data_IF_228018964999
#
_entry.id   IF_228018964999
#
_cell.length_a   1.000
_cell.length_b   1.000
_cell.length_c   1.000
_cell.angle_alpha   90.00
_cell.angle_beta   90.00
_cell.angle_gamma   90.00
#
_symmetry.space_group_name_H-M   'P 1'
#
loop_
_entity.id
_entity.type
_entity.pdbx_description
1 polymer ?
#
# COMPACT_ATOMS: atom_id res chain seq x y z
N UNK A 1 -54.90 -2.87 -11.66
CA UNK A 1 -54.66 -1.91 -11.77
C UNK A 1 -53.50 -1.37 -11.00
N UNK A 2 -51.88 -1.92 -11.37
CA UNK A 2 -51.19 -1.37 -10.41
C UNK A 2 -50.27 -0.69 -11.67
N UNK A 3 -50.35 1.01 -11.66
CA UNK A 3 -48.96 1.04 -12.12
C UNK A 3 -47.54 1.44 -12.01
N UNK A 4 -46.50 0.28 -12.53
CA UNK A 4 -45.39 0.60 -12.31
C UNK A 4 -44.66 2.32 -12.75
N UNK A 5 -43.69 3.09 -12.07
CA UNK A 5 -43.48 4.17 -12.07
C UNK A 5 -41.99 3.30 -12.26
N UNK A 6 -41.35 3.56 -13.69
CA UNK A 6 -40.20 3.31 -14.12
C UNK A 6 -39.52 4.97 -13.76
N UNK A 7 -38.72 4.55 -13.11
CA UNK A 7 -37.57 5.90 -12.79
C UNK A 7 -36.43 5.58 -13.75
N UNK A 8 -36.45 6.28 -14.68
CA UNK A 8 -35.50 6.37 -15.87
C UNK A 8 -34.55 7.33 -15.16
N UNK A 9 -33.27 6.68 -14.68
CA UNK A 9 -32.13 7.51 -14.38
C UNK A 9 -31.13 8.14 -15.70
N UNK A 10 -31.80 9.18 -15.82
CA UNK A 10 -31.32 10.25 -16.76
C UNK A 10 -29.52 9.91 -16.72
N UNK A 11 -29.05 9.61 -17.24
CA UNK A 11 -27.22 9.92 -17.84
C UNK A 11 -27.26 10.95 -18.22
N UNK A 12 -26.45 11.95 -17.80
CA UNK A 12 -26.41 13.46 -18.35
C UNK A 12 -25.29 13.33 -19.88
N UNK A 13 -24.78 12.26 -20.26
CA UNK A 13 -24.07 11.63 -21.77
C UNK A 13 -24.96 12.28 -22.64
N UNK A 14 -26.46 12.25 -22.42
CA UNK A 14 -27.53 12.18 -23.71
C UNK A 14 -27.84 13.49 -24.41
N UNK A 15 -27.66 14.60 -23.54
CA UNK A 15 -27.77 15.94 -24.12
C UNK A 15 -26.99 16.59 -24.47
N UNK A 16 -25.91 15.93 -25.17
CA UNK A 16 -24.34 16.81 -25.48
C UNK A 16 -25.04 16.48 -27.34
N UNK A 17 -25.88 15.85 -27.37
CA UNK A 17 -25.58 15.58 -29.08
C UNK A 17 -27.01 16.20 -29.90
N UNK A 18 -27.57 16.72 -29.16
CA UNK A 18 -28.68 18.00 -29.65
C UNK A 18 -28.02 19.54 -30.18
N UNK A 19 -26.78 19.66 -29.83
CA UNK A 19 -25.97 21.12 -30.25
C UNK A 19 -24.97 21.03 -30.75
N UNK A 20 -24.70 20.21 -31.26
CA UNK A 20 -23.00 20.12 -32.54
C UNK A 20 -21.67 20.55 -31.42
N UNK A 21 -22.50 20.74 -30.32
CA UNK A 21 -20.73 20.93 -29.57
C UNK A 21 -20.22 20.18 -29.20
N UNK A 22 -18.60 19.77 -29.46
CA UNK A 22 -18.19 18.68 -29.14
C UNK A 22 -18.04 18.95 -27.69
N UNK A 23 -18.71 17.68 -26.94
CA UNK A 23 -18.43 17.87 -25.42
C UNK A 23 -17.07 17.34 -24.98
N UNK A 24 -15.96 18.85 -25.41
CA UNK A 24 -14.73 18.39 -25.03
C UNK A 24 -15.14 17.64 -23.25
N UNK A 25 -13.96 16.21 -23.41
CA UNK A 25 -13.70 15.81 -22.12
C UNK A 25 -12.78 16.64 -21.35
N UNK A 26 -13.10 17.20 -20.04
CA UNK A 26 -12.19 17.99 -19.85
C UNK A 26 -10.60 17.13 -19.65
N UNK A 27 -9.91 17.99 -20.08
CA UNK A 27 -8.48 17.13 -19.88
C UNK A 27 -8.07 17.45 -18.38
N UNK A 28 -8.04 16.19 -17.81
CA UNK A 28 -7.45 15.47 -16.45
C UNK A 28 -5.89 16.69 -16.07
N UNK A 29 -5.78 17.87 -14.90
CA UNK A 29 -4.94 18.28 -14.07
C UNK A 29 -3.65 17.93 -14.64
N UNK A 30 -3.15 18.50 -14.86
CA UNK A 30 -1.43 17.81 -14.93
C UNK A 30 -0.86 17.59 -13.43
N UNK A 31 -0.35 16.39 -13.40
CA UNK A 31 0.11 15.98 -12.14
C UNK A 31 1.58 16.74 -11.81
N UNK A 32 1.68 17.74 -11.42
CA UNK A 32 2.77 18.18 -11.12
C UNK A 32 3.07 18.11 -9.41
N UNK A 33 4.17 17.38 -9.16
CA UNK A 33 4.79 17.08 -7.66
C UNK A 33 4.52 18.60 -6.87
N UNK A 34 4.12 18.24 -5.75
CA UNK A 34 3.94 19.69 -4.31
C UNK A 34 2.64 20.61 -5.00
N UNK A 35 1.28 20.37 -6.21
CA UNK A 35 0.34 20.93 -6.62
C UNK A 35 -0.89 20.26 -5.20
N UNK A 36 -1.53 20.75 -5.17
CA UNK A 36 -3.11 20.51 -5.28
C UNK A 36 -4.05 20.55 -5.35
N UNK A 37 -4.37 19.63 -6.10
CA UNK A 37 -6.04 19.88 -6.63
C UNK A 37 -7.36 19.99 -5.64
N UNK A 38 -7.98 20.72 -6.65
CA UNK A 38 -9.44 20.86 -5.76
C UNK A 38 -10.29 19.41 -5.76
N UNK A 39 -11.30 19.32 -4.63
CA UNK A 39 -12.15 18.05 -4.95
C UNK A 39 -12.36 17.58 -6.28
N UNK A 40 -12.99 18.59 -7.11
CA UNK A 40 -13.38 17.95 -8.40
C UNK A 40 -12.09 17.80 -9.32
N UNK A 41 -11.02 18.10 -9.37
CA UNK A 41 -9.72 18.03 -10.00
C UNK A 41 -9.00 16.32 -9.43
N UNK A 42 -9.43 16.54 -7.99
CA UNK A 42 -8.94 15.37 -7.39
C UNK A 42 -9.98 13.67 -7.81
N UNK A 43 -11.05 14.35 -7.68
CA UNK A 43 -11.97 13.26 -8.48
C UNK A 43 -12.11 12.67 -9.73
N UNK A 44 -12.00 13.46 -10.53
CA UNK A 44 -11.11 13.58 -12.25
C UNK A 44 -10.18 12.56 -12.33
N UNK A 45 -8.69 13.22 -11.51
CA UNK A 45 -7.61 12.21 -11.66
C UNK A 45 -8.07 10.65 -11.08
N UNK A 46 -8.60 10.70 -9.76
CA UNK A 46 -9.17 9.43 -8.72
C UNK A 46 -9.66 8.14 -10.36
N UNK A 47 -10.62 8.84 -10.64
CA UNK A 47 -11.31 7.98 -11.84
C UNK A 47 -10.37 7.94 -12.99
N UNK A 48 -9.78 8.79 -13.68
CA UNK A 48 -8.84 8.59 -14.75
C UNK A 48 -8.09 7.34 -14.18
N UNK A 49 -7.46 7.38 -13.27
CA UNK A 49 -6.32 6.38 -12.51
C UNK A 49 -6.88 5.09 -12.34
N UNK A 50 -8.94 4.68 -11.74
CA UNK A 50 -8.89 3.66 -11.74
C UNK A 50 -9.86 3.28 -13.01
N UNK A 51 -9.71 4.10 -14.57
CA UNK A 51 -10.33 3.24 -15.52
C UNK A 51 -9.38 2.83 -16.22
N UNK A 52 -8.17 3.20 -16.14
CA UNK A 52 -6.68 2.67 -16.88
C UNK A 52 -6.95 1.10 -17.29
N UNK A 53 -6.36 1.01 -18.91
CA UNK A 53 -6.52 -0.12 -18.96
C UNK A 53 -5.38 -1.18 -18.89
N UNK A 54 -5.98 -2.24 -18.53
CA UNK A 54 -5.19 -3.19 -17.70
C UNK A 54 -4.19 -4.55 -18.70
N UNK A 55 -2.97 -4.35 -18.32
CA UNK A 55 -2.31 -5.29 -18.92
C UNK A 55 -1.45 -6.31 -18.08
N UNK A 56 -1.21 -7.51 -18.45
CA UNK A 56 0.03 -8.48 -17.51
C UNK A 56 1.12 -7.72 -17.49
N UNK A 57 1.72 -8.46 -16.10
CA UNK A 57 3.18 -8.00 -16.18
C UNK A 57 3.67 -9.19 -16.62
N UNK A 58 5.20 -8.80 -17.30
CA UNK A 58 6.04 -10.02 -17.39
C UNK A 58 6.67 -9.31 -16.51
N UNK A 59 7.99 -10.88 -15.84
CA UNK A 59 8.84 -10.50 -14.97
C UNK A 59 9.99 -10.05 -15.29
N UNK A 60 10.84 -9.36 -15.76
CA UNK A 60 11.69 -9.14 -15.98
C UNK A 60 13.46 -10.26 -16.02
N UNK A 61 14.08 -10.82 -16.81
CA UNK A 61 14.91 -11.85 -16.47
C UNK A 61 16.65 -11.42 -15.50
N UNK A 62 17.27 -11.29 -14.53
CA UNK A 62 18.54 -10.80 -14.06
C UNK A 62 19.02 -10.57 -15.55
N UNK A 63 19.67 -11.62 -16.49
CA UNK A 63 20.35 -11.50 -17.34
C UNK A 63 20.30 -10.35 -18.14
N UNK A 64 19.12 -9.54 -18.19
CA UNK A 64 18.72 -8.22 -19.10
C UNK A 64 18.66 -6.87 -17.78
N UNK A 65 19.75 -6.95 -17.10
CA UNK A 65 20.28 -5.82 -16.29
C UNK A 65 21.34 -5.86 -17.32
N UNK A 66 21.73 -4.61 -17.35
CA UNK A 66 23.10 -3.89 -18.49
C UNK A 66 24.21 -4.10 -17.83
N UNK A 67 24.89 -4.66 -18.70
CA UNK A 67 26.80 -4.36 -17.89
C UNK A 67 26.95 -2.57 -17.64
N UNK A 68 27.95 -2.65 -16.99
CA UNK A 68 29.07 -1.37 -16.70
C UNK A 68 27.61 -0.57 -15.61
N UNK A 69 27.93 0.98 -15.54
CA UNK A 69 27.69 1.64 -14.18
C UNK A 69 25.80 1.69 -13.93
N UNK A 70 25.52 1.25 -15.46
CA UNK A 70 23.74 1.87 -15.08
C UNK A 70 23.27 0.23 -14.26
N UNK A 71 23.81 -1.12 -14.89
CA UNK A 71 23.85 -2.31 -14.34
C UNK A 71 24.23 -2.45 -12.69
N UNK A 72 25.19 -1.68 -12.63
CA UNK A 72 25.91 -1.53 -11.19
C UNK A 72 24.54 -1.01 -10.30
N UNK A 73 24.00 0.07 -10.75
CA UNK A 73 23.24 0.91 -10.12
C UNK A 73 22.10 0.41 -10.15
N UNK A 74 21.19 -0.67 -10.96
CA UNK A 74 20.04 -1.47 -10.70
C UNK A 74 20.29 -2.50 -9.62
N UNK A 75 21.75 -3.06 -9.77
CA UNK A 75 22.11 -3.96 -9.02
C UNK A 75 21.90 -3.64 -7.32
N UNK A 76 22.38 -2.57 -7.17
CA UNK A 76 22.85 -1.72 -5.77
C UNK A 76 21.21 -1.50 -5.24
N UNK A 77 20.57 -0.70 -6.41
CA UNK A 77 18.75 -0.60 -5.92
C UNK A 77 18.41 -2.21 -5.24
N UNK A 78 18.31 -3.02 -6.25
CA UNK A 78 17.70 -4.67 -5.91
C UNK A 78 18.60 -4.61 -4.80
N UNK A 79 19.45 -4.33 -4.13
CA UNK A 79 20.35 -4.71 -2.83
C UNK A 79 19.86 -4.28 -1.66
N UNK A 80 19.82 -2.38 -1.78
CA UNK A 80 19.04 -1.91 -0.83
C UNK A 80 17.81 -2.08 -0.57
N UNK A 81 16.59 -3.03 -1.45
CA UNK A 81 15.64 -3.68 -1.44
C UNK A 81 15.41 -4.55 -0.37
N UNK A 82 16.39 -5.41 -0.53
CA UNK A 82 16.73 -6.90 0.19
C UNK A 82 17.23 -6.66 1.64
N UNK A 83 17.96 -5.25 1.60
CA UNK A 83 19.11 -5.20 2.52
C UNK A 83 19.04 -3.51 3.29
N UNK A 84 17.78 -3.26 3.08
CA UNK A 84 17.51 -2.04 3.64
C UNK A 84 18.32 -1.46 5.36
N UNK A 85 17.82 -2.05 6.04
CA UNK A 85 18.11 -2.36 7.38
C UNK A 85 20.04 -2.54 7.67
N UNK A 86 20.27 -2.68 7.01
CA UNK A 86 22.14 -2.94 7.16
C UNK A 86 22.50 -1.78 6.22
N UNK A 87 22.16 -1.31 5.23
CA UNK A 87 22.58 -0.19 4.10
C UNK A 87 22.03 1.03 4.78
N UNK A 88 20.99 1.49 4.77
CA UNK A 88 19.97 2.23 5.15
C UNK A 88 19.26 2.12 6.77
N UNK A 89 19.20 1.52 7.16
CA UNK A 89 18.52 1.11 8.50
C UNK A 89 19.12 2.34 9.78
N UNK A 90 18.19 1.90 10.52
CA UNK A 90 18.79 2.87 12.07
C UNK A 90 19.97 2.38 12.75
N UNK A 91 20.66 1.16 12.28
CA UNK A 91 22.00 0.32 12.85
C UNK A 91 22.91 0.06 11.32
N UNK A 92 22.41 0.75 10.49
CA UNK A 92 23.58 0.99 9.22
C UNK A 92 24.60 1.72 9.98
N UNK A 93 26.27 0.86 9.42
CA UNK A 93 27.74 1.28 10.28
C UNK A 93 28.04 2.54 9.86
N UNK A 94 27.65 3.05 8.60
CA UNK A 94 27.65 4.50 7.88
C UNK A 94 26.22 5.18 8.29
N UNK A 95 26.37 6.01 9.44
CA UNK A 95 25.82 6.88 9.83
C UNK A 95 24.88 7.81 8.24
N UNK A 96 25.86 8.31 8.05
CA UNK A 96 25.09 8.83 6.74
C UNK A 96 24.23 8.32 5.81
N UNK A 97 24.35 7.20 5.96
CA UNK A 97 22.81 6.82 5.50
C UNK A 97 22.09 6.06 6.11
N UNK A 98 21.76 6.87 6.96
CA UNK A 98 20.75 5.83 8.45
C UNK A 98 19.53 6.72 7.68
N UNK A 99 18.64 6.55 7.26
CA UNK A 99 17.46 6.75 6.53
C UNK A 99 16.58 6.89 7.31
N UNK A 100 16.34 5.00 7.53
CA UNK A 100 15.53 4.23 8.36
C UNK A 100 15.24 4.63 9.53
N UNK A 101 13.71 4.85 10.34
CA UNK A 101 13.66 5.07 11.28
C UNK A 101 13.30 3.54 12.29
N UNK A 102 13.06 2.54 11.79
CA UNK A 102 13.04 0.75 11.79
C UNK A 102 14.04 0.18 10.75
N UNK A 103 13.88 -0.80 11.65
CA UNK A 103 14.50 -2.05 11.27
C UNK A 103 13.66 -2.89 10.53
N UNK A 104 13.21 -2.49 9.47
CA UNK A 104 12.61 -3.11 8.24
C UNK A 104 12.96 -3.20 7.11
N UNK A 105 13.27 -3.61 6.10
CA UNK A 105 13.49 -4.02 4.88
C UNK A 105 12.25 -4.00 3.58
N UNK A 106 12.68 -3.41 2.87
CA UNK A 106 11.38 -3.07 1.81
C UNK A 106 11.12 -4.49 1.59
N UNK A 107 11.34 -5.63 1.09
CA UNK A 107 11.15 -6.66 1.06
C UNK A 107 10.11 -7.52 2.46
N UNK A 108 9.73 -6.64 3.45
CA UNK A 108 9.64 -7.04 4.58
C UNK A 108 7.63 -6.87 4.31
N UNK A 109 7.64 -6.01 3.39
CA UNK A 109 6.44 -5.39 2.82
C UNK A 109 5.93 -5.83 1.51
N UNK A 110 7.22 -5.53 0.46
CA UNK A 110 7.06 -5.53 -1.05
C UNK A 110 7.60 -6.86 -1.66
N UNK A 111 6.72 -8.08 -1.10
CA UNK A 111 7.84 -9.53 -1.31
C UNK A 111 8.00 -9.82 -2.94
N UNK A 112 9.03 -10.47 -2.62
CA UNK A 112 9.47 -11.27 -3.81
C UNK A 112 8.48 -12.18 -4.15
N UNK A 113 8.29 -12.28 -5.38
CA UNK A 113 7.52 -13.31 -6.38
C UNK A 113 8.37 -14.35 -6.34
N UNK A 114 7.67 -15.71 -7.44
CA UNK A 114 8.81 -16.72 -7.69
C UNK A 114 9.94 -16.82 -8.37
N UNK A 115 10.07 -15.31 -8.61
CA UNK A 115 11.37 -14.93 -9.52
C UNK A 115 12.65 -14.34 -8.93
N UNK A 116 12.35 -14.35 -7.47
CA UNK A 116 13.39 -13.78 -5.96
C UNK A 116 13.47 -12.44 -6.29
N UNK A 117 12.93 -11.38 -7.58
CA UNK A 117 13.09 -10.18 -7.07
C UNK A 117 11.92 -9.28 -6.96
N UNK A 118 12.93 -8.25 -5.26
CA UNK A 118 11.94 -7.45 -4.43
C UNK A 118 10.77 -6.80 -4.98
N UNK A 119 9.55 -6.74 -4.62
CA UNK A 119 8.47 -5.82 -4.95
C UNK A 119 8.03 -6.91 -6.23
N UNK A 120 8.52 -8.12 -6.26
CA UNK A 120 7.61 -8.78 -7.72
C UNK A 120 6.39 -9.92 -7.47
N UNK A 121 6.26 -9.95 -5.80
CA UNK A 121 5.16 -11.00 -5.87
C UNK A 121 3.62 -10.14 -5.97
N UNK A 122 2.88 -10.69 -7.06
CA UNK A 122 1.70 -10.13 -6.71
C UNK A 122 0.59 -9.96 -5.85
N UNK A 123 0.10 -8.90 -5.70
CA UNK A 123 -0.73 -8.63 -4.99
C UNK A 123 -0.13 -8.57 -2.97
N UNK A 124 0.99 -8.35 -3.16
CA UNK A 124 1.77 -8.41 -2.14
C UNK A 124 2.65 -6.69 -2.02
N UNK A 125 1.62 -5.68 -2.63
CA UNK A 125 2.11 -4.74 -3.08
C UNK A 125 3.25 -4.47 -3.63
N UNK A 126 3.08 -5.02 -4.84
CA UNK A 126 3.96 -5.07 -5.49
C UNK A 126 4.42 -3.92 -6.03
N UNK A 127 6.30 -3.28 -6.38
CA UNK A 127 6.35 -2.12 -7.00
C UNK A 127 6.93 -2.34 -8.92
N UNK A 128 6.00 -2.95 -9.54
CA UNK A 128 6.52 -3.60 -10.89
C UNK A 128 5.76 -2.43 -11.90
N UNK A 129 5.40 -1.60 -11.56
CA UNK A 129 4.46 -0.67 -12.31
C UNK A 129 4.79 0.99 -11.55
N UNK A 130 5.32 0.95 -10.34
CA UNK A 130 5.90 1.99 -9.21
C UNK A 130 6.37 3.23 -9.97
N UNK A 131 7.41 2.94 -11.27
CA UNK A 131 7.49 4.28 -12.07
C UNK A 131 6.84 4.78 -12.89
N UNK A 132 5.82 3.88 -13.56
CA UNK A 132 4.43 4.60 -14.58
C UNK A 132 3.41 5.05 -13.45
N UNK A 133 3.21 5.05 -11.99
CA UNK A 133 2.06 5.54 -11.81
C UNK A 133 2.50 6.52 -10.95
N UNK A 134 4.19 7.35 -11.02
CA UNK A 134 3.67 8.38 -10.36
C UNK A 134 4.36 9.08 -11.15
N UNK A 135 4.32 11.10 -11.17
CA UNK A 135 3.61 11.47 -10.03
C UNK A 135 2.02 10.97 -9.96
N UNK A 136 1.39 10.96 -8.89
CA UNK A 136 0.28 11.11 -8.08
C UNK A 136 -0.49 11.56 -7.21
N UNK A 137 -1.83 11.72 -7.34
CA UNK A 137 -2.46 12.34 -6.28
C UNK A 137 -2.30 11.25 -4.93
N UNK A 138 -1.93 12.29 -3.71
CA UNK A 138 -2.08 11.01 -2.70
C UNK A 138 -3.35 11.28 -1.76
N UNK A 139 -3.86 10.96 -1.36
CA UNK A 139 -5.70 11.06 -0.85
C UNK A 139 -5.02 11.28 0.83
N UNK A 140 -3.67 10.93 1.09
CA UNK A 140 -3.53 11.15 2.59
C UNK A 140 -3.21 12.68 2.69
N UNK A 141 -2.53 13.69 1.85
CA UNK A 141 -1.93 14.84 1.80
C UNK A 141 -2.75 15.69 1.04
N UNK A 142 -3.73 15.01 0.37
CA UNK A 142 -4.27 15.71 -1.12
C UNK A 142 -3.14 16.32 -2.01
N UNK A 143 -1.85 16.05 -1.83
CA UNK A 143 -0.65 16.50 -2.80
C UNK A 143 0.02 15.71 -3.94
N UNK A 144 0.02 16.21 -5.19
CA UNK A 144 0.53 15.25 -6.21
C UNK A 144 1.88 15.29 -5.39
N UNK A 145 2.33 13.93 -5.38
CA UNK A 145 3.41 13.32 -4.73
C UNK A 145 4.39 12.72 -6.34
N UNK A 146 6.02 13.06 -6.49
CA UNK A 146 6.18 12.14 -6.99
C UNK A 146 7.36 10.70 -6.63
N UNK A 147 7.19 9.58 -7.05
CA UNK A 147 8.25 8.41 -6.48
C UNK A 147 9.19 8.68 -5.59
N UNK A 148 10.17 9.69 -5.72
CA UNK A 148 11.46 10.02 -4.78
C UNK A 148 10.12 10.28 -3.26
N UNK A 149 9.68 11.26 -3.45
CA UNK A 149 9.13 11.41 -1.91
C UNK A 149 7.65 10.20 -1.73
N UNK A 150 7.49 9.52 -2.53
CA UNK A 150 6.58 8.51 -1.99
C UNK A 150 7.72 7.53 -1.63
N UNK A 151 8.92 7.25 -1.95
CA UNK A 151 10.28 6.49 -1.06
C UNK A 151 10.60 6.80 0.39
N UNK A 152 10.81 8.27 0.29
CA UNK A 152 11.30 8.80 1.43
C UNK A 152 10.43 8.84 2.71
N UNK A 153 8.93 8.91 1.96
CA UNK A 153 8.10 8.90 2.92
C UNK A 153 7.89 7.37 3.85
N UNK A 154 8.56 6.36 2.88
CA UNK A 154 8.45 5.10 3.53
C UNK A 154 9.37 4.94 3.88
N UNK A 155 10.51 5.18 3.95
CA UNK A 155 11.85 5.54 5.16
C UNK A 155 11.23 6.04 6.43
N UNK A 156 10.57 7.18 6.99
CA UNK A 156 10.21 8.05 7.85
C UNK A 156 11.36 8.73 8.04
N UNK A 157 11.30 8.86 9.52
CA UNK A 157 12.62 10.25 10.40
C UNK A 157 13.38 9.49 10.13
N UNK A 158 14.41 9.01 9.77
CA UNK A 158 15.85 8.82 10.23
C UNK A 158 16.90 9.41 10.72
N UNK A 159 17.90 9.37 10.84
CA UNK A 159 19.02 10.33 11.37
C UNK A 159 19.35 11.38 10.18
N UNK A 160 19.37 10.92 8.82
CA UNK A 160 19.86 11.20 7.70
C UNK A 160 18.25 11.59 6.88
N UNK A 161 17.59 12.60 6.06
CA UNK A 161 16.89 12.70 4.91
C UNK A 161 17.21 11.98 3.56
N UNK A 162 16.32 10.96 3.35
CA UNK A 162 16.84 10.43 2.12
C UNK A 162 15.99 11.42 1.05
N UNK A 163 16.66 12.26 0.48
CA UNK A 163 16.51 12.99 -0.90
C UNK A 163 16.52 12.13 -1.87
N UNK A 164 16.13 13.20 -3.29
CA UNK A 164 16.25 12.81 -4.49
C UNK A 164 17.62 12.80 -4.80
N UNK A 165 18.79 13.60 -4.74
CA UNK A 165 19.97 13.44 -5.00
C UNK A 165 20.34 12.56 -4.66
N UNK A 166 20.12 11.89 -3.60
CA UNK A 166 21.50 10.54 -2.53
C UNK A 166 21.37 9.57 -4.13
N UNK A 167 22.39 8.79 -3.59
CA UNK A 167 22.95 7.85 -4.24
C UNK A 167 21.98 6.36 -4.31
N UNK A 168 21.69 6.20 -2.93
CA UNK A 168 20.57 5.18 -2.49
C UNK A 168 19.25 5.53 -2.98
N UNK A 169 18.79 6.63 -3.10
CA UNK A 169 17.40 7.22 -4.09
C UNK A 169 17.57 7.05 -5.15
N UNK A 170 18.62 7.35 -6.14
CA UNK A 170 18.86 7.41 -7.22
C UNK A 170 18.84 5.30 -7.91
N UNK A 171 19.61 4.77 -7.06
CA UNK A 171 19.59 3.20 -6.98
C UNK A 171 18.52 2.58 -7.08
N UNK A 172 17.64 2.81 -6.23
CA UNK A 172 16.32 2.40 -5.62
C UNK A 172 15.29 2.58 -6.73
N UNK A 173 15.30 4.13 -7.45
CA UNK A 173 14.70 4.64 -8.69
C UNK A 173 14.65 3.61 -9.96
N UNK A 174 16.17 3.49 -9.95
CA UNK A 174 16.58 2.72 -11.22
C UNK A 174 16.39 1.23 -11.35
N UNK A 175 16.15 0.56 -9.81
CA UNK A 175 15.84 -0.76 -9.93
C UNK A 175 14.55 -0.86 -10.30
N UNK A 176 13.25 -0.23 -9.72
CA UNK A 176 11.86 -0.21 -9.91
C UNK A 176 11.94 0.29 -11.52
N UNK A 177 12.85 1.31 -12.21
CA UNK A 177 12.09 1.28 -13.70
C UNK A 177 12.77 0.29 -14.55
N UNK A 178 13.87 -0.53 -13.92
CA UNK A 178 14.17 -1.96 -14.53
C UNK A 178 12.89 -2.87 -14.75
N UNK A 179 12.60 -3.18 -13.18
CA UNK A 179 11.50 -4.40 -12.70
C UNK A 179 10.20 -3.84 -13.26
N UNK A 180 10.03 -2.54 -13.88
CA UNK A 180 8.85 -2.00 -14.48
C UNK A 180 9.16 -1.87 -16.21
N UNK A 181 10.35 -2.40 -16.44
CA UNK A 181 10.19 -2.00 -17.54
C UNK A 181 9.35 -2.88 -18.55
N UNK A 182 8.70 -3.78 -18.50
CA UNK A 182 7.37 -4.33 -19.09
C UNK A 182 6.23 -3.93 -19.57
N UNK A 183 5.93 -2.29 -18.64
CA UNK A 183 4.87 -1.61 -18.28
C UNK A 183 4.84 -0.53 -19.11
N UNK A 184 3.89 0.20 -19.15
CA UNK A 184 3.37 0.94 -19.94
C UNK A 184 2.40 2.55 -19.07
N UNK A 185 3.60 3.92 -19.19
CA UNK A 185 2.61 5.03 -18.42
C UNK A 185 0.98 4.75 -19.05
N UNK A 186 0.03 5.19 -17.84
CA UNK A 186 -1.28 5.34 -18.08
C UNK A 186 -1.73 4.22 -17.94
N UNK A 187 -0.97 2.73 -18.05
CA UNK A 187 -1.75 1.64 -18.00
C UNK A 187 -1.76 0.57 -16.91
N UNK A 188 -2.47 0.29 -16.25
CA UNK A 188 -2.76 -0.77 -14.95
C UNK A 188 -1.73 -1.83 -15.32
N UNK A 189 -1.20 -2.76 -14.36
CA UNK A 189 -0.43 -4.00 -14.27
C UNK A 189 -1.71 -5.12 -13.16
N UNK A 190 -1.92 -6.00 -13.58
CA UNK A 190 -2.29 -6.77 -13.54
C UNK A 190 -1.60 -7.62 -12.20
N UNK A 191 -2.38 -7.71 -11.10
CA UNK A 191 -1.44 -7.62 -9.62
C UNK A 191 -1.02 -6.92 -8.85
N UNK A 192 -0.99 -6.03 -9.21
CA UNK A 192 -0.62 -4.41 -8.64
C UNK A 192 -1.37 -4.36 -7.37
N UNK A 193 -1.03 -3.36 -6.07
CA UNK A 193 -1.69 -3.22 -5.11
C UNK A 193 -1.87 -4.39 -4.16
N UNK A 194 -3.25 -4.88 -3.57
CA UNK A 194 -3.88 -5.93 -2.93
C UNK A 194 -4.92 -6.45 -3.70
N UNK A 195 -5.37 -7.33 -3.56
CA UNK A 195 -6.30 -8.64 -4.38
C UNK A 195 -7.46 -7.92 -3.90
N UNK A 196 -8.40 -7.59 -5.10
CA UNK A 196 -9.37 -6.84 -4.92
C UNK A 196 -10.80 -8.03 -4.50
N UNK A 197 -11.25 -8.30 -3.19
CA UNK A 197 -11.81 -8.86 -2.51
C UNK A 197 -12.98 -8.08 -1.73
N UNK A 198 -14.46 -8.40 -1.64
CA UNK A 198 -15.58 -8.33 -1.63
C UNK A 198 -15.35 -8.47 0.64
N UNK A 199 -15.19 -7.85 1.33
CA UNK A 199 -15.00 -8.03 2.99
C UNK A 199 -16.77 -8.65 3.18
N UNK A 200 -16.78 -9.39 4.21
CA UNK A 200 -17.88 -10.07 4.42
C UNK A 200 -18.94 -9.29 5.05
N UNK A 201 -20.07 -9.46 5.26
CA UNK A 201 -21.45 -8.87 5.41
C UNK A 201 -21.59 -8.70 6.82
N UNK A 202 -21.10 -8.56 7.42
CA UNK A 202 -20.69 -8.46 9.08
C UNK A 202 -19.73 -7.63 9.65
N UNK A 203 -20.08 -7.20 10.67
CA UNK A 203 -18.67 -6.67 11.51
C UNK A 203 -17.51 -7.78 11.89
N UNK A 204 -16.19 -7.11 11.74
CA UNK A 204 -15.02 -8.09 12.14
C UNK A 204 -15.19 -8.84 13.50
N UNK A 205 -14.69 -9.83 14.15
CA UNK A 205 -14.48 -10.19 15.58
C UNK A 205 -13.50 -10.10 16.04
N UNK A 206 -12.45 -9.08 16.93
CA UNK A 206 -10.93 -9.27 17.17
C UNK A 206 -11.25 -10.70 18.04
N UNK A 207 -12.18 -11.14 18.67
CA UNK A 207 -11.90 -12.17 19.31
C UNK A 207 -11.95 -13.45 18.97
N UNK A 208 -12.78 -13.67 17.66
CA UNK A 208 -12.16 -14.67 16.78
C UNK A 208 -10.95 -15.01 16.21
N UNK A 209 -10.53 -13.70 15.90
CA UNK A 209 -9.07 -13.20 15.44
C UNK A 209 -8.01 -13.57 16.32
N UNK A 210 -8.37 -13.43 17.20
CA UNK A 210 -7.38 -13.70 18.44
C UNK A 210 -7.18 -15.20 18.62
N UNK A 211 -7.49 -16.24 18.27
CA UNK A 211 -7.69 -17.41 18.47
C UNK A 211 -7.19 -18.30 17.28
N UNK A 212 -7.47 -17.19 15.95
CA UNK A 212 -6.81 -17.23 15.17
C UNK A 212 -5.61 -17.41 14.48
N UNK A 213 -5.18 -16.05 15.08
CA UNK A 213 -3.72 -15.85 15.08
C UNK A 213 -2.58 -16.50 15.73
N UNK A 214 -3.16 -17.13 17.41
CA UNK A 214 -2.49 -17.78 17.99
C UNK A 214 -2.38 -19.05 17.32
N UNK A 215 -3.39 -19.79 16.59
CA UNK A 215 -2.96 -20.75 15.53
C UNK A 215 -2.25 -20.59 14.22
N UNK A 216 -2.48 -19.64 13.43
CA UNK A 216 -1.60 -19.47 12.48
C UNK A 216 -0.75 -18.34 12.08
N UNK A 217 -0.12 -17.25 13.12
CA UNK A 217 0.79 -16.39 13.45
C UNK A 217 1.90 -16.29 14.27
N UNK A 218 1.29 -16.68 15.22
CA UNK A 218 2.60 -16.44 16.74
C UNK A 218 4.10 -17.08 16.00
N UNK A 219 3.81 -18.03 15.47
CA UNK A 219 5.21 -18.92 14.83
C UNK A 219 6.03 -18.30 14.86
N UNK A 220 5.51 -17.78 13.39
CA UNK A 220 6.37 -16.44 12.66
C UNK A 220 6.92 -15.25 13.35
N UNK A 221 5.21 -14.62 13.63
CA UNK A 221 4.76 -12.77 14.38
C UNK A 221 5.40 -13.08 15.35
N UNK A 222 5.73 -13.91 16.84
CA UNK A 222 5.97 -14.27 17.84
C UNK A 222 3.67 -13.62 18.51
N UNK A 223 3.85 -13.79 19.78
CA UNK A 223 2.54 -13.80 20.58
C UNK A 223 2.19 -12.46 21.10
N UNK A 224 2.68 -11.46 20.83
CA UNK A 224 2.30 -10.13 20.78
C UNK A 224 2.48 -9.18 19.28
N UNK A 225 2.94 -10.27 18.01
CA UNK A 225 2.91 -9.98 16.95
C UNK A 225 4.42 -9.09 16.79
N UNK A 226 5.67 -9.41 17.79
CA UNK A 226 6.83 -8.62 17.60
C UNK A 226 7.90 -8.63 16.69
N UNK A 227 7.38 -10.14 16.02
CA UNK A 227 8.40 -10.35 14.81
C UNK A 227 9.50 -11.71 15.49
N UNK A 228 10.52 -12.25 14.28
CA UNK A 228 11.54 -12.90 14.82
C UNK A 228 12.94 -11.54 14.33
N UNK A 229 13.62 -11.32 15.41
CA UNK A 229 14.75 -10.73 15.07
C UNK A 229 15.89 -11.65 14.30
N UNK A 230 16.51 -11.23 13.23
CA UNK A 230 17.65 -12.41 12.58
C UNK A 230 19.17 -12.45 13.65
N UNK A 231 19.93 -13.29 13.56
CA UNK A 231 20.55 -13.73 14.47
C UNK A 231 21.89 -12.07 14.47
N UNK A 232 21.69 -11.73 13.55
CA UNK A 232 22.69 -10.62 13.24
C UNK A 232 22.16 -8.86 13.66
N UNK A 233 20.60 -9.04 13.93
CA UNK A 233 19.52 -8.14 14.03
C UNK A 233 20.45 -6.49 14.99
N UNK A 234 21.64 -6.85 16.13
CA UNK A 234 22.40 -5.50 16.43
C UNK A 234 23.23 -5.28 15.48
N UNK A 235 23.38 -5.91 14.63
CA UNK A 235 24.66 -5.29 13.44
C UNK A 235 23.79 -5.25 12.12
N UNK A 236 22.10 -4.99 12.07
CA UNK A 236 21.32 -4.23 11.31
C UNK A 236 20.91 -5.33 10.15
N UNK A 237 21.08 -6.78 10.78
CA UNK A 237 20.51 -7.70 9.88
C UNK A 237 19.04 -7.88 9.91
N UNK A 238 17.90 -6.84 10.53
CA UNK A 238 16.68 -6.73 10.28
C UNK A 238 15.77 -7.96 10.63
N UNK A 239 14.93 -7.91 10.63
CA UNK A 239 13.90 -9.73 11.05
C UNK A 239 14.13 -10.86 10.39
N UNK A 240 13.97 -11.69 10.92
CA UNK A 240 13.85 -13.03 9.67
C UNK A 240 11.82 -13.02 9.74
N UNK A 241 11.41 -12.55 10.14
CA UNK A 241 10.13 -12.39 10.29
C UNK A 241 9.38 -11.40 10.73
N UNK A 242 9.10 -10.11 10.18
CA UNK A 242 9.21 -8.84 10.34
C UNK A 242 7.72 -9.00 11.75
N UNK A 243 7.58 -7.63 12.48
CA UNK A 243 7.08 -7.27 13.41
C UNK A 243 5.62 -6.56 12.88
N UNK A 244 4.60 -7.14 13.45
CA UNK A 244 3.52 -6.60 12.26
C UNK A 244 2.58 -6.11 13.52
N UNK A 245 3.40 -5.94 14.75
CA UNK A 245 2.65 -4.94 15.89
C UNK A 245 3.89 -4.46 16.84
N UNK A 246 3.81 -3.19 17.41
CA UNK A 246 4.99 -2.54 18.46
C UNK A 246 5.43 -1.13 17.82
N UNK A 247 6.49 -0.91 17.68
CA UNK A 247 6.91 0.34 17.08
C UNK A 247 7.86 0.49 16.13
N UNK A 248 8.47 -0.93 15.62
CA UNK A 248 9.49 -0.78 14.33
C UNK A 248 8.27 -1.43 13.16
N UNK A 249 7.16 -1.06 12.92
CA UNK A 249 6.09 -1.43 12.33
C UNK A 249 5.50 0.11 11.82
N UNK A 250 4.49 0.01 10.83
CA UNK A 250 3.27 0.94 10.93
C UNK A 250 2.81 1.57 11.44
N UNK A 251 2.65 2.26 11.76
CA UNK A 251 1.64 3.26 12.90
C UNK A 251 0.25 3.51 12.75
N UNK A 252 -0.58 3.51 13.35
CA UNK A 252 -2.23 3.86 13.52
C UNK A 252 -2.38 4.92 12.40
N UNK A 253 -1.71 5.32 11.67
CA UNK A 253 -2.71 6.64 10.39
C UNK A 253 -1.65 5.38 9.10
N UNK A 254 -1.19 4.36 9.06
CA UNK A 254 -0.50 3.09 8.22
C UNK A 254 -1.71 2.98 7.44
N UNK A 255 -1.59 2.95 6.27
CA UNK A 255 -2.39 1.84 5.08
C UNK A 255 -2.92 0.66 5.63
N UNK A 256 -1.94 -0.49 5.84
CA UNK A 256 -2.11 -1.45 6.96
C UNK A 256 -2.88 -1.65 8.49
N UNK A 257 -3.19 -0.45 9.22
CA UNK A 257 -3.93 -0.15 9.93
C UNK A 257 -5.89 0.12 9.61
N UNK A 258 -5.91 -0.55 8.07
CA UNK A 258 -7.11 -0.34 8.32
C UNK A 258 -7.35 -1.87 7.53
N UNK A 259 -8.62 -2.12 8.47
CA UNK A 259 -8.73 -3.75 8.50
C UNK A 259 -9.03 -4.22 7.31
N UNK A 260 -10.13 -3.70 6.23
CA UNK A 260 -10.15 -3.73 4.75
C UNK A 260 -8.51 -4.39 3.86
N UNK A 261 -8.21 -3.66 4.18
CA UNK A 261 -6.94 -3.56 3.41
C UNK A 261 -5.89 -4.53 4.08
N UNK A 262 -5.27 -4.66 5.49
CA UNK A 262 -5.12 -5.55 6.30
C UNK A 262 -5.34 -7.36 5.86
N UNK A 263 -6.93 -7.14 5.63
CA UNK A 263 -7.90 -8.52 5.30
C UNK A 263 -6.89 -9.07 4.07
N UNK A 264 -7.11 -7.97 2.84
CA UNK A 264 -6.69 -8.15 1.50
C UNK A 264 -5.27 -9.27 1.43
N UNK A 265 -4.19 -8.39 2.35
CA UNK A 265 -2.82 -8.71 2.50
C UNK A 265 -3.09 -9.91 3.09
N UNK A 266 -3.36 -10.06 4.52
CA UNK A 266 -3.25 -11.48 5.22
C UNK A 266 -3.87 -12.23 4.46
N UNK A 267 -4.92 -12.60 3.38
CA UNK A 267 -5.77 -13.56 2.60
C UNK A 267 -4.72 -14.10 1.34
N UNK A 268 -4.32 -13.07 0.56
CA UNK A 268 -3.21 -13.62 -0.69
C UNK A 268 -2.26 -13.55 -0.37
N UNK A 269 -1.52 -13.66 1.16
CA UNK A 269 -0.01 -13.81 1.26
C UNK A 269 0.08 -14.57 2.51
N UNK A 270 -0.40 -14.84 3.38
CA UNK A 270 -0.70 -15.12 5.11
C UNK A 270 -1.07 -16.58 4.77
N UNK A 271 -0.87 -17.81 5.90
CA UNK A 271 0.20 -17.77 6.17
C UNK A 271 1.54 -18.19 4.91
N UNK A 272 2.56 -17.98 5.32
CA UNK A 272 3.90 -18.02 4.41
C UNK A 272 3.55 -19.23 3.46
N UNK A 273 3.73 -19.02 1.98
CA UNK A 273 3.67 -20.15 1.32
C UNK A 273 2.57 -19.92 0.72
N UNK A 274 1.08 -18.67 1.07
CA UNK A 274 -0.08 -18.34 0.24
C UNK A 274 0.14 -17.67 -1.17
N UNK A 275 -0.91 -17.54 -1.35
CA UNK A 275 -0.76 -16.18 -3.17
C UNK A 275 -2.02 -16.29 -3.52
N UNK A 276 -2.30 -15.29 -4.12
CA UNK A 276 -3.78 -14.78 -4.27
C UNK A 276 -4.61 -16.32 -4.83
N UNK A 277 -3.98 -16.95 -5.76
CA UNK A 277 -4.40 -17.97 -6.58
C UNK A 277 -4.68 -19.73 -5.26
N UNK A 278 -3.89 -19.41 -4.35
CA UNK A 278 -4.18 -20.79 -3.90
C UNK A 278 -3.82 -19.79 -1.93
N UNK A 279 -4.80 -19.31 -1.52
CA UNK A 279 -5.12 -18.68 0.10
C UNK A 279 -5.16 -19.87 0.67
N UNK A 280 -4.31 -20.17 1.94
CA UNK A 280 -4.89 -20.76 2.86
C UNK A 280 -5.77 -20.46 3.57
N UNK A 281 -6.19 -19.38 3.68
CA UNK A 281 -7.27 -19.14 5.00
C UNK A 281 -8.34 -18.46 4.49
N UNK A 282 -9.46 -18.51 4.89
CA UNK A 282 -10.62 -17.82 4.25
C UNK A 282 -10.79 -16.31 4.08
N UNK A 283 -11.49 -15.63 3.46
CA UNK A 283 -11.97 -14.13 3.99
C UNK A 283 -12.17 -13.68 5.49
N UNK A 284 -12.96 -14.19 5.83
CA UNK A 284 -13.39 -14.28 7.28
C UNK A 284 -12.63 -14.39 8.40
N UNK A 285 -11.57 -15.36 7.83
CA UNK A 285 -10.45 -15.93 9.20
C UNK A 285 -9.53 -14.35 9.02
N UNK A 286 -9.54 -14.00 7.72
CA UNK A 286 -8.43 -13.01 7.61
C UNK A 286 -9.01 -11.75 7.96
N UNK A 287 -10.45 -11.68 7.91
CA UNK A 287 -10.92 -10.73 8.51
C UNK A 287 -10.89 -10.33 9.66
N UNK A 288 -10.88 -10.89 10.97
CA UNK A 288 -11.09 -11.43 12.18
C UNK A 288 -9.75 -11.35 12.54
N UNK A 289 -8.20 -11.80 11.66
CA UNK A 289 -7.53 -11.62 12.19
C UNK A 289 -7.30 -10.21 12.31
N UNK A 290 -7.18 -9.28 10.91
CA UNK A 290 -6.90 -8.34 10.60
C UNK A 290 -7.70 -7.47 12.05
N UNK A 291 -8.78 -7.96 12.35
CA UNK A 291 -9.34 -6.71 13.30
C UNK A 291 -8.32 -7.39 14.58
N UNK A 292 -7.99 -8.34 15.01
CA UNK A 292 -7.27 -8.42 16.22
C UNK A 292 -5.90 -7.78 15.94
N UNK A 293 -5.27 -8.27 15.07
CA UNK A 293 -3.93 -7.01 14.78
C UNK A 293 -4.21 -5.72 15.38
N UNK A 294 -4.87 -5.29 14.67
CA UNK A 294 -5.12 -3.75 14.68
C UNK A 294 -5.91 -3.04 15.61
N UNK A 295 -6.68 -3.64 16.54
CA UNK A 295 -7.27 -3.26 17.73
C UNK A 295 -6.88 -4.20 19.12
N UNK A 296 -6.05 -4.81 19.54
CA UNK A 296 -5.67 -5.69 20.29
C UNK A 296 -4.26 -5.76 20.53
N UNK A 297 -3.14 -5.68 19.65
CA UNK A 297 -1.90 -5.77 19.94
C UNK A 297 -1.36 -4.27 19.66
N UNK A 298 -0.36 -3.70 20.08
CA UNK A 298 0.57 -2.68 20.22
C UNK A 298 0.55 -2.16 19.39
N UNK A 299 0.32 -0.78 19.20
CA UNK A 299 0.93 0.04 17.69
C UNK A 299 1.29 1.45 18.40
N UNK A 300 2.48 1.29 17.41
CA UNK A 300 3.22 3.20 17.84
C UNK A 300 1.61 4.32 16.96
N UNK A 301 1.41 5.06 17.98
CA UNK A 301 0.77 6.42 17.23
C UNK A 301 1.57 6.93 16.49
N UNK A 302 0.22 7.83 15.42
CA UNK A 302 1.03 8.61 14.26
C UNK A 302 0.75 9.91 15.17
N UNK A 303 1.08 11.03 15.30
CA UNK A 303 0.50 12.37 15.90
C UNK A 303 -0.09 13.31 15.19
N UNK A 304 -0.14 13.02 13.68
CA UNK A 304 -0.37 13.67 12.39
C UNK A 304 -1.45 12.95 11.94
N UNK A 305 -2.27 11.79 12.35
CA UNK A 305 -3.11 11.00 11.94
C UNK A 305 -4.57 12.23 11.99
N UNK A 306 -4.47 12.88 12.57
CA UNK A 306 -5.70 14.06 12.36
C UNK A 306 -5.63 14.67 11.25
N UNK A 307 -4.63 14.94 10.30
CA UNK A 307 -4.24 15.69 9.19
C UNK A 307 -4.54 14.81 7.95
N UNK A 308 -4.57 13.56 8.02
CA UNK A 308 -4.43 12.75 7.58
C UNK A 308 -5.78 12.36 6.25
N UNK A 309 -6.36 12.14 5.10
CA UNK A 309 -7.28 12.39 4.41
C UNK A 309 -8.10 13.21 5.02
N UNK A 310 -7.75 14.89 4.90
CA UNK A 310 -8.50 15.81 4.87
C UNK A 310 -10.05 16.24 4.24
N UNK A 311 -9.94 15.59 2.75
CA UNK A 311 -11.03 15.41 2.30
C UNK A 311 -11.57 14.27 2.52
N UNK A 312 -12.99 14.17 3.79
CA UNK A 312 -13.46 12.73 3.60
C UNK A 312 -13.90 12.20 2.71
N UNK A 313 -14.26 12.85 1.39
CA UNK A 313 -14.88 12.02 0.31
C UNK A 313 -13.86 11.37 -0.11
N UNK A 314 -12.76 11.33 -0.07
CA UNK A 314 -11.67 9.96 -0.70
C UNK A 314 -10.44 9.65 0.79
N UNK A 315 -11.24 10.00 1.91
CA UNK A 315 -10.91 8.83 2.86
C UNK A 315 -11.51 7.31 2.60
N UNK A 316 -10.54 6.67 2.72
CA UNK A 316 -10.93 5.03 2.53
C UNK A 316 -11.71 4.40 3.65
N UNK A 317 -12.63 3.50 3.38
CA UNK A 317 -13.03 2.88 4.22
C UNK A 317 -12.50 1.56 5.14
N UNK A 318 -12.65 1.86 6.35
CA UNK A 318 -11.67 1.39 7.68
C UNK A 318 -10.57 2.29 8.00
N UNK A 319 -10.28 3.59 7.56
CA UNK A 319 -9.82 4.41 7.93
C UNK A 319 -10.07 5.50 8.93
N UNK A 320 -10.83 4.64 10.40
CA UNK A 320 -11.19 5.87 11.46
C UNK A 320 -10.04 5.56 12.80
N UNK A 321 -11.00 6.77 12.83
CA UNK A 321 -9.76 7.86 14.47
C UNK A 321 -10.95 7.66 15.27
N UNK A 322 -10.67 7.36 16.70
CA UNK A 322 -11.48 8.32 17.79
C UNK A 322 -11.76 9.25 17.56
N UNK A 323 -11.02 10.29 16.99
CA UNK A 323 -11.23 11.57 17.34
C UNK A 323 -12.31 12.25 16.09
N UNK A 324 -12.65 11.27 15.27
CA UNK A 324 -13.29 11.71 14.09
C UNK A 324 -15.06 10.85 15.08
N UNK A 325 -15.22 10.45 16.18
CA UNK A 325 -16.14 10.05 16.85
C UNK A 325 -16.28 10.65 18.32
N UNK A 326 -16.51 11.85 18.72
CA UNK A 326 -16.29 12.16 19.68
C UNK A 326 -17.54 11.35 20.45
N UNK A 327 -18.83 11.41 19.99
CA UNK A 327 -19.85 11.01 20.68
C UNK A 327 -20.49 9.64 20.17
N UNK A 328 -19.99 9.18 19.27
CA UNK A 328 -20.78 8.10 18.49
C UNK A 328 -19.96 6.89 18.24
N UNK A 329 -19.49 6.35 19.97
CA UNK A 329 -18.76 5.08 19.80
C UNK A 329 -19.13 3.59 18.81
N UNK A 330 -20.15 3.54 18.77
CA UNK A 330 -21.08 2.73 17.86
C UNK A 330 -20.88 3.07 16.05
N UNK A 331 -20.72 4.11 15.68
CA UNK A 331 -20.41 4.73 14.58
C UNK A 331 -18.47 4.81 14.29
N UNK A 332 -17.67 5.07 15.55
CA UNK A 332 -16.45 4.26 15.66
C UNK A 332 -16.39 3.19 15.48
N UNK A 333 -16.75 2.24 15.74
CA UNK A 333 -16.69 1.02 15.67
C UNK A 333 -17.41 0.30 14.03
N UNK A 334 -18.45 0.31 13.87
CA UNK A 334 -18.56 1.08 12.13
C UNK A 334 -17.77 1.00 11.26
N UNK A 335 -17.21 2.22 11.62
CA UNK A 335 -16.29 2.71 10.77
C UNK A 335 -15.24 1.85 11.04
N UNK A 336 -14.36 1.28 11.60
CA UNK A 336 -13.40 0.51 11.93
C UNK A 336 -13.39 -1.07 11.36
N UNK A 337 -14.71 -1.49 11.70
CA UNK A 337 -14.51 -3.00 11.71
C UNK A 337 -15.78 -3.44 10.59
N UNK A 338 -16.29 -2.83 10.12
CA UNK A 338 -18.07 -2.69 9.25
C UNK A 338 -18.87 -2.98 9.75
N UNK A 339 -19.91 -3.52 9.12
CA UNK A 339 -19.80 -4.24 8.09
C UNK A 339 -19.25 -3.05 7.26
N UNK A 340 -18.37 -3.57 6.01
CA UNK A 340 -17.89 -2.30 4.36
C UNK A 340 -18.37 -2.39 3.62
N UNK A 341 -19.00 -1.08 2.74
CA UNK A 341 -20.28 -1.02 1.57
C UNK A 341 -19.48 -2.79 0.53
N UNK A 342 -19.85 -3.09 0.12
CA UNK A 342 -19.87 -4.37 -1.44
C UNK A 342 -19.48 -3.27 -2.67
N UNK A 343 -18.10 -3.69 -3.36
CA UNK A 343 -17.60 -3.63 -3.89
C UNK A 343 -15.59 -3.14 -3.86
N UNK A 344 -15.00 -3.22 -4.49
CA UNK A 344 -13.72 -3.31 -4.43
C UNK A 344 -13.08 -1.34 -3.55
N UNK A 345 -12.53 -1.97 -2.95
CA UNK A 345 -12.08 -0.56 -1.68
C UNK A 345 -11.24 0.11 -2.22
#
# INVERSE_FOLDING_TARGET
MFRRFLICALWPGLLCSLIGVPCMAEEPPALIPGSMPDSKQAAALFQSFASRPVQPWTVPQMETIPQGAEGELIRYGMKLMQQTTQLAGPLAEDHSKRYSRNNLSCTNCHEAGPSGLPGSKPYALPLVNAVNEYPKLDPKSMKVISLEQRIAGMFGKGEVELTAEKPEMQAIVAYLRWLGGQSNPGIAVTGTGLLPINMPDRAADPKQGQGLFAAHCTQCHGVKGEGMPAPDFAKGGGYLFPPIAGDDTYDDGGHMYMVPLLTRFIYANMPFGSSASAPQLKIDEAYDIAAYINSELPRRHNPQRMGLYPDPTFRPAGFAIPEHFPDDPEGYRRARFGPFPYGPL
#
